data_IF_240844713298
#
_entry.id   IF_240844713298
#
_cell.length_a   1.000
_cell.length_b   1.000
_cell.length_c   1.000
_cell.angle_alpha   90.00
_cell.angle_beta   90.00
_cell.angle_gamma   90.00
#
_symmetry.space_group_name_H-M   'P 1'
#
loop_
_entity.id
_entity.type
_entity.pdbx_description
1 polymer ?
#
# COMPACT_ATOMS: atom_id res chain seq x y z
N UNK A 1 13.61 14.76 38.34
CA UNK A 1 12.41 15.15 38.51
C UNK A 1 11.58 14.93 37.69
N UNK A 2 10.25 14.40 38.77
CA UNK A 2 9.38 13.47 37.66
C UNK A 2 7.98 13.97 37.61
N UNK A 3 8.31 14.62 36.29
CA UNK A 3 7.60 15.51 35.25
C UNK A 3 5.72 15.34 35.26
N UNK A 4 5.58 14.05 36.03
CA UNK A 4 4.34 13.12 36.32
C UNK A 4 3.58 14.17 37.59
N UNK A 5 4.35 14.45 38.74
CA UNK A 5 3.96 15.13 39.51
C UNK A 5 4.19 16.66 40.31
N UNK A 6 4.22 17.53 38.66
CA UNK A 6 4.12 18.91 38.58
C UNK A 6 2.00 19.10 38.68
N UNK A 7 1.90 19.87 39.74
CA UNK A 7 0.18 20.36 40.12
C UNK A 7 0.33 21.60 38.56
N UNK A 8 -1.15 20.80 37.95
CA UNK A 8 -1.21 21.34 36.99
C UNK A 8 -1.88 23.51 37.14
N UNK A 9 -1.17 24.49 36.96
CA UNK A 9 -2.13 25.36 37.24
C UNK A 9 -3.09 25.66 36.70
N UNK A 10 -3.82 26.27 37.43
CA UNK A 10 -5.77 26.72 36.94
C UNK A 10 -6.13 26.82 35.96
N UNK A 11 -5.13 28.06 35.40
CA UNK A 11 -5.53 28.13 34.06
C UNK A 11 -5.57 27.31 32.64
N UNK A 12 -4.64 26.06 32.81
CA UNK A 12 -4.27 25.32 32.22
C UNK A 12 -5.58 23.39 32.78
N UNK A 13 -5.88 24.24 33.88
CA UNK A 13 -6.81 22.91 33.98
C UNK A 13 -8.31 23.01 33.32
N UNK A 14 -8.20 24.65 33.45
CA UNK A 14 -9.68 25.16 32.62
C UNK A 14 -9.71 24.48 31.15
N UNK A 15 -8.48 25.34 30.73
CA UNK A 15 -8.48 24.75 29.33
C UNK A 15 -8.41 23.36 28.78
N UNK A 16 -7.87 22.27 29.61
CA UNK A 16 -8.36 21.12 29.81
C UNK A 16 -9.89 20.65 29.73
N UNK A 17 -10.24 20.82 30.70
CA UNK A 17 -11.39 21.30 30.94
C UNK A 17 -12.23 21.09 29.97
N UNK A 18 -12.41 21.88 29.51
CA UNK A 18 -12.99 22.28 27.87
C UNK A 18 -12.57 21.58 26.85
N UNK A 19 -11.15 21.25 26.74
CA UNK A 19 -10.53 20.41 25.86
C UNK A 19 -11.82 18.99 25.46
N UNK A 20 -11.68 18.61 26.99
CA UNK A 20 -12.44 17.34 27.70
C UNK A 20 -13.87 17.29 27.31
N UNK A 21 -14.39 18.57 26.85
CA UNK A 21 -16.24 18.17 27.37
C UNK A 21 -16.22 18.59 25.74
N UNK A 22 -15.46 19.24 24.72
CA UNK A 22 -15.29 19.42 23.65
C UNK A 22 -15.35 17.63 22.74
N UNK A 23 -14.31 16.71 23.44
CA UNK A 23 -14.11 16.28 23.51
C UNK A 23 -14.84 14.31 23.65
N UNK A 24 -15.98 14.69 24.59
CA UNK A 24 -17.22 14.04 25.10
C UNK A 24 -17.99 14.59 24.06
N UNK A 25 -18.67 15.65 23.90
CA UNK A 25 -19.51 15.66 22.48
C UNK A 25 -19.41 15.46 21.60
N UNK A 26 -17.78 15.16 20.70
CA UNK A 26 -17.34 14.59 19.45
C UNK A 26 -16.81 12.73 19.69
N UNK A 27 -17.01 12.50 21.13
CA UNK A 27 -17.23 10.89 21.71
C UNK A 27 -18.57 10.32 20.60
N UNK A 28 -19.57 10.89 21.12
CA UNK A 28 -20.64 10.32 20.60
C UNK A 28 -21.30 10.24 18.67
N UNK A 29 -20.63 10.99 18.48
CA UNK A 29 -20.47 10.19 16.69
C UNK A 29 -19.64 9.54 15.99
N UNK A 30 -19.02 8.47 17.01
CA UNK A 30 -18.68 7.22 16.12
C UNK A 30 -19.63 6.27 15.88
N UNK A 31 -20.22 6.32 14.78
CA UNK A 31 -21.65 5.47 14.61
C UNK A 31 -20.40 4.35 13.75
N UNK A 32 -20.61 3.02 14.72
CA UNK A 32 -20.02 1.64 13.44
C UNK A 32 -21.15 1.39 12.59
N UNK A 33 -20.36 1.22 11.58
CA UNK A 33 -21.29 0.79 10.13
C UNK A 33 -20.44 -0.39 10.30
N UNK A 34 -21.38 -1.64 9.49
CA UNK A 34 -21.37 -2.60 9.32
C UNK A 34 -19.99 -3.07 8.17
N UNK A 35 -19.42 -3.93 8.75
CA UNK A 35 -18.24 -4.14 7.25
C UNK A 35 -19.10 -4.49 5.90
N UNK A 36 -18.31 -3.69 4.88
CA UNK A 36 -18.94 -4.19 3.60
C UNK A 36 -18.91 -5.38 3.35
N UNK A 37 -19.76 -5.67 3.20
CA UNK A 37 -20.08 -7.30 2.84
C UNK A 37 -19.41 -7.73 1.48
N UNK A 38 -17.88 -8.47 1.73
CA UNK A 38 -17.23 -8.99 0.72
C UNK A 38 -18.13 -9.64 -0.42
N UNK A 39 -19.19 -10.10 -1.14
CA UNK A 39 -19.93 -10.79 -2.06
C UNK A 39 -18.74 -11.44 -3.17
N UNK A 40 -17.42 -11.79 -3.11
CA UNK A 40 -16.97 -12.47 -3.51
C UNK A 40 -16.63 -13.72 -3.13
N UNK A 41 -17.36 -14.70 -3.45
CA UNK A 41 -17.15 -16.53 -3.38
C UNK A 41 -17.06 -16.21 -4.78
N UNK A 42 -16.19 -16.24 -5.54
CA UNK A 42 -16.39 -16.34 -7.29
C UNK A 42 -15.28 -17.99 -6.89
N UNK A 43 -16.23 -18.65 -7.42
CA UNK A 43 -15.87 -20.07 -7.24
C UNK A 43 -15.13 -20.21 -9.23
N UNK A 44 -14.04 -19.39 -9.38
CA UNK A 44 -13.35 -20.18 -10.44
C UNK A 44 -12.78 -20.81 -10.42
N UNK A 45 -12.80 -21.52 -11.56
CA UNK A 45 -12.24 -22.41 -12.21
C UNK A 45 -10.80 -22.46 -13.02
N UNK A 46 -9.36 -22.47 -12.64
CA UNK A 46 -9.05 -22.02 -13.76
C UNK A 46 -9.24 -22.71 -15.36
N UNK A 47 -8.60 -22.43 -16.26
CA UNK A 47 -8.71 -22.65 -17.67
C UNK A 47 -7.90 -23.99 -17.87
N UNK A 48 -8.43 -24.70 -18.34
CA UNK A 48 -8.08 -26.09 -18.66
C UNK A 48 -6.46 -26.16 -19.46
N UNK A 49 -6.22 -25.10 -19.94
CA UNK A 49 -4.67 -24.87 -20.83
C UNK A 49 -3.96 -24.45 -19.72
N UNK A 50 -4.26 -23.77 -18.67
CA UNK A 50 -3.27 -23.40 -17.73
C UNK A 50 -2.03 -23.08 -17.58
N UNK A 51 -1.38 -24.59 -17.90
CA UNK A 51 0.01 -25.46 -18.08
C UNK A 51 0.53 -25.30 -19.46
N UNK A 52 -0.25 -24.96 -20.45
CA UNK A 52 0.09 -24.61 -21.76
C UNK A 52 1.19 -22.92 -22.15
N UNK A 53 0.99 -22.29 -21.31
CA UNK A 53 1.74 -21.04 -21.21
C UNK A 53 2.16 -20.72 -19.91
N UNK A 54 3.41 -21.44 -19.64
CA UNK A 54 4.29 -20.97 -18.42
C UNK A 54 4.66 -19.62 -18.69
N UNK A 55 4.89 -18.70 -17.76
CA UNK A 55 5.19 -17.43 -17.58
C UNK A 55 6.79 -17.43 -18.36
N UNK A 56 7.78 -18.23 -17.83
CA UNK A 56 9.26 -18.36 -18.12
C UNK A 56 9.38 -18.76 -20.05
N UNK A 57 8.53 -19.77 -20.89
CA UNK A 57 8.26 -19.29 -22.22
C UNK A 57 8.16 -17.55 -22.49
N UNK A 58 7.19 -17.09 -21.66
CA UNK A 58 7.44 -15.73 -22.01
C UNK A 58 8.52 -14.69 -21.63
N UNK A 59 8.90 -15.08 -20.50
CA UNK A 59 10.10 -14.20 -20.43
C UNK A 59 11.37 -14.40 -21.30
N UNK A 60 11.64 -15.97 -21.69
CA UNK A 60 12.48 -16.02 -22.38
C UNK A 60 12.07 -15.02 -24.06
N UNK A 61 11.11 -15.63 -24.20
CA UNK A 61 10.42 -14.57 -25.58
C UNK A 61 10.21 -13.07 -25.30
N UNK A 62 9.99 -12.40 -24.37
CA UNK A 62 9.97 -11.12 -24.56
C UNK A 62 10.92 -10.37 -23.72
N UNK A 63 11.43 -11.24 -22.75
CA UNK A 63 12.46 -10.24 -22.22
C UNK A 63 13.57 -9.95 -22.59
N UNK A 64 14.40 -8.37 -22.59
CA UNK A 64 15.35 -7.89 -23.15
C UNK A 64 16.81 -8.93 -22.14
N UNK A 65 16.73 -9.53 -21.30
CA UNK A 65 17.57 -9.93 -20.05
C UNK A 65 17.10 -11.10 -19.32
N UNK A 66 17.30 -11.64 -19.27
CA UNK A 66 16.74 -13.21 -18.50
C UNK A 66 17.35 -13.42 -17.31
N UNK A 67 18.28 -12.24 -16.61
CA UNK A 67 18.53 -12.18 -15.82
C UNK A 67 17.80 -10.51 -15.14
N UNK A 68 17.89 -11.22 -13.75
CA UNK A 68 16.68 -10.61 -12.85
C UNK A 68 17.85 -9.77 -12.08
N UNK A 69 17.70 -8.17 -11.48
CA UNK A 69 18.37 -7.63 -10.49
C UNK A 69 18.15 -8.06 -9.11
N UNK A 70 19.24 -7.74 -8.07
CA UNK A 70 19.00 -8.18 -6.98
C UNK A 70 17.31 -7.80 -6.48
N UNK A 71 16.71 -8.49 -5.61
CA UNK A 71 15.23 -8.41 -4.92
C UNK A 71 15.40 -6.92 -4.36
N UNK A 72 14.75 -6.11 -4.19
CA UNK A 72 14.53 -4.78 -3.67
C UNK A 72 15.66 -3.56 -4.64
N UNK A 73 16.00 -3.55 -5.36
CA UNK A 73 16.76 -2.59 -6.66
C UNK A 73 15.67 -2.67 -7.44
N UNK A 74 15.59 -1.38 -7.68
CA UNK A 74 14.75 -0.48 -9.21
C UNK A 74 15.13 -1.05 -10.09
N UNK A 75 14.70 -1.62 -11.18
CA UNK A 75 14.80 -1.71 -12.49
C UNK A 75 15.65 -0.25 -13.07
N UNK A 76 16.76 -0.75 -13.91
CA UNK A 76 17.53 0.02 -14.97
C UNK A 76 17.48 0.27 -16.17
N UNK A 77 16.79 -1.10 -16.70
CA UNK A 77 15.96 -1.13 -17.71
C UNK A 77 14.70 -1.53 -17.42
N UNK A 78 14.02 -1.21 -18.61
CA UNK A 78 12.39 -2.18 -18.86
C UNK A 78 12.85 -3.92 -19.20
N UNK A 79 12.01 -4.22 -18.48
CA UNK A 79 12.02 -5.94 -18.43
C UNK A 79 12.18 -6.39 -20.06
N UNK A 80 10.69 -5.96 -20.54
CA UNK A 80 10.35 -6.11 -22.07
C UNK A 80 10.59 -5.03 -22.89
N UNK A 81 11.41 -5.50 -24.36
CA UNK A 81 11.15 -4.35 -25.41
C UNK A 81 10.02 -3.83 -25.59
N UNK A 82 10.73 -2.67 -25.63
CA UNK A 82 9.64 -0.70 -24.98
C UNK A 82 10.00 0.06 -26.85
N UNK A 83 8.74 0.50 -26.97
CA UNK A 83 9.24 1.93 -27.98
C UNK A 83 9.95 2.62 -26.78
N UNK A 84 10.85 3.99 -27.80
CA UNK A 84 11.50 4.74 -26.52
C UNK A 84 10.79 5.58 -25.49
N UNK A 85 9.45 5.70 -25.87
CA UNK A 85 8.99 6.89 -25.57
C UNK A 85 7.79 6.56 -24.10
N UNK A 86 7.90 4.59 -24.18
CA UNK A 86 7.29 4.41 -23.23
C UNK A 86 8.54 3.96 -22.19
N UNK A 87 9.69 3.68 -22.53
CA UNK A 87 11.01 2.89 -21.67
C UNK A 87 10.94 3.67 -20.04
N UNK A 88 10.74 4.95 -20.09
CA UNK A 88 11.13 6.34 -18.55
C UNK A 88 9.61 5.86 -17.98
N UNK A 89 8.23 5.49 -18.64
CA UNK A 89 6.92 5.30 -17.68
C UNK A 89 7.26 4.20 -16.98
N UNK A 90 7.74 2.92 -18.03
CA UNK A 90 8.03 1.33 -17.51
C UNK A 90 8.79 1.78 -15.87
N UNK A 91 10.13 2.37 -15.88
CA UNK A 91 10.47 2.43 -14.78
C UNK A 91 10.43 3.23 -13.55
N UNK A 92 9.31 3.99 -13.74
CA UNK A 92 8.55 4.54 -13.03
C UNK A 92 7.28 3.66 -12.38
N UNK A 93 6.75 3.16 -13.06
CA UNK A 93 5.53 1.88 -12.50
C UNK A 93 6.60 1.06 -11.78
N UNK A 94 7.93 0.73 -12.22
CA UNK A 94 8.94 -0.32 -11.36
C UNK A 94 8.78 0.50 -10.24
N UNK A 95 9.12 1.25 -9.86
CA UNK A 95 8.95 2.36 -8.62
C UNK A 95 7.99 2.14 -8.03
N UNK A 96 6.78 2.50 -8.45
CA UNK A 96 5.88 2.61 -7.84
C UNK A 96 5.17 1.53 -7.12
N UNK A 97 5.35 0.34 -7.78
CA UNK A 97 4.91 -1.29 -7.47
C UNK A 97 5.70 -1.19 -6.31
N UNK A 98 7.33 -1.56 -5.73
CA UNK A 98 7.73 -1.34 -4.81
C UNK A 98 7.83 -0.35 -4.15
N UNK A 99 7.12 0.74 -3.84
CA UNK A 99 6.87 1.59 -2.88
C UNK A 99 5.91 1.17 -1.89
N UNK A 100 5.22 -0.08 -1.90
CA UNK A 100 4.23 -0.65 -0.96
C UNK A 100 5.07 -1.97 -0.33
N UNK A 101 6.53 -2.02 -0.62
CA UNK A 101 7.36 -3.14 0.32
C UNK A 101 7.76 -2.45 1.01
#
# INVERSE_FOLDING_TARGET
MDVRRLEIPAELAAVLRLAQDHKHAQSNQVTEVSLPEVKAKATFSLPPDISNFPFSTFVRTHFQDVSFPALGQPLQEPLTQLRPEHRQNALQLNKLVRRNE
#
